data_IF_427683686446
#
_entry.id   IF_427683686446
#
_cell.length_a   1.000
_cell.length_b   1.000
_cell.length_c   1.000
_cell.angle_alpha   90.00
_cell.angle_beta   90.00
_cell.angle_gamma   90.00
#
_symmetry.space_group_name_H-M   'P 1'
#
loop_
_entity.id
_entity.type
_entity.pdbx_description
1 polymer ?
#
# COMPACT_ATOMS: atom_id res chain seq x y z
N UNK A 1 22.76 3.09 -13.02
CA UNK A 1 21.94 2.17 -12.81
C UNK A 1 21.08 2.27 -14.02
N UNK A 2 20.42 1.14 -14.64
CA UNK A 2 19.64 0.92 -15.84
C UNK A 2 18.34 1.19 -15.15
N UNK A 3 17.11 1.64 -16.25
CA UNK A 3 15.86 2.10 -15.75
C UNK A 3 14.87 0.78 -15.96
N UNK A 4 14.31 0.25 -14.68
CA UNK A 4 13.64 -0.77 -13.99
C UNK A 4 11.95 -0.59 -14.31
N UNK A 5 11.86 -1.01 -15.26
CA UNK A 5 10.28 -1.19 -15.71
C UNK A 5 9.61 -2.48 -15.10
N UNK A 6 8.54 -2.07 -13.89
CA UNK A 6 7.55 -2.99 -13.42
C UNK A 6 6.37 -2.74 -13.92
N UNK A 7 5.72 -4.20 -14.88
CA UNK A 7 4.98 -4.28 -15.60
C UNK A 7 3.52 -4.95 -14.65
N UNK A 8 2.53 -4.94 -14.80
CA UNK A 8 1.48 -4.88 -14.20
C UNK A 8 0.27 -5.19 -15.19
N UNK A 9 0.07 -6.32 -16.30
CA UNK A 9 -0.70 -5.54 -17.16
C UNK A 9 -2.20 -6.07 -16.92
N UNK A 10 -2.84 -7.27 -15.79
CA UNK A 10 -4.07 -7.40 -15.92
C UNK A 10 -3.69 -8.10 -14.20
N UNK A 11 -4.86 -8.61 -13.73
CA UNK A 11 -4.85 -9.49 -12.62
C UNK A 11 -4.15 -10.72 -12.55
N UNK A 12 -3.68 -11.51 -13.36
CA UNK A 12 -2.97 -12.90 -13.30
C UNK A 12 -1.97 -12.27 -12.80
N UNK A 13 -1.22 -11.11 -13.05
CA UNK A 13 0.18 -10.28 -12.39
C UNK A 13 0.03 -10.74 -11.05
N UNK A 14 -1.29 -10.88 -9.84
CA UNK A 14 -1.00 -10.74 -8.53
C UNK A 14 -0.71 -12.07 -8.25
N UNK A 15 -0.12 -12.41 -7.09
CA UNK A 15 0.15 -13.37 -6.37
C UNK A 15 -1.61 -13.64 -5.48
N UNK A 16 -1.50 -14.11 -4.78
CA UNK A 16 -2.63 -15.11 -3.81
C UNK A 16 -2.97 -14.52 -3.03
N UNK A 17 -4.37 -13.71 -3.33
CA UNK A 17 -4.95 -12.83 -2.17
C UNK A 17 -4.58 -13.92 -0.44
N UNK A 18 -4.74 -12.58 0.55
CA UNK A 18 -4.10 -13.42 1.96
C UNK A 18 -5.14 -12.00 2.73
N UNK A 19 -5.58 -12.02 3.67
CA UNK A 19 -5.90 -11.48 4.98
C UNK A 19 -4.75 -9.99 5.14
N UNK A 20 -5.31 -9.20 5.23
CA UNK A 20 -4.27 -7.75 5.90
C UNK A 20 -3.42 -8.36 7.01
N UNK A 21 -2.33 -7.55 7.41
CA UNK A 21 -1.96 -8.15 9.18
C UNK A 21 -2.53 -6.96 9.43
N UNK A 22 -2.79 -7.27 11.30
CA UNK A 22 -3.19 -6.89 12.59
C UNK A 22 -4.49 -5.44 11.55
N UNK A 23 -5.93 -7.06 11.43
CA UNK A 23 -7.01 -6.57 11.24
C UNK A 23 -7.63 -5.95 12.31
N UNK A 24 -8.39 -4.49 11.96
CA UNK A 24 -9.17 -3.93 13.47
C UNK A 24 -10.58 -4.28 13.10
N UNK A 25 -11.03 -4.96 11.86
CA UNK A 25 -12.63 -4.30 11.82
C UNK A 25 -12.88 -5.51 10.90
N UNK A 26 -14.20 -5.71 11.13
CA UNK A 26 -15.23 -6.18 9.90
C UNK A 26 -15.89 -5.50 9.04
N UNK A 27 -15.54 -5.88 7.71
CA UNK A 27 -14.89 -7.16 6.87
C UNK A 27 -13.29 -6.98 6.93
N UNK A 28 -12.75 -7.87 7.74
CA UNK A 28 -11.22 -8.69 7.15
C UNK A 28 -10.93 -8.18 6.12
N UNK A 29 -9.85 -6.93 5.70
CA UNK A 29 -9.56 -6.50 4.24
C UNK A 29 -8.74 -7.46 4.26
N UNK A 30 -8.85 -8.14 2.42
CA UNK A 30 -8.25 -8.84 1.61
C UNK A 30 -6.97 -8.40 0.67
N UNK A 31 -5.85 -8.86 0.82
CA UNK A 31 -4.59 -7.84 -0.44
C UNK A 31 -4.35 -8.68 -0.69
N UNK A 32 -3.23 -8.28 -2.07
CA UNK A 32 -2.79 -9.23 -3.05
C UNK A 32 -1.90 -7.98 -3.61
N UNK A 33 -0.13 -8.59 -3.85
CA UNK A 33 0.72 -7.89 -4.17
C UNK A 33 0.97 -8.65 -5.73
N UNK A 34 1.48 -7.53 -6.65
CA UNK A 34 2.03 -7.68 -8.27
C UNK A 34 3.34 -6.63 -8.61
N UNK A 35 4.39 -7.27 -9.12
CA UNK A 35 5.44 -7.25 -9.67
C UNK A 35 6.28 -6.32 -8.01
N UNK A 36 6.40 -6.77 -7.35
CA UNK A 36 7.02 -6.70 -6.03
C UNK A 36 8.85 -7.18 -6.15
N UNK A 37 9.55 -6.28 -6.27
CA UNK A 37 10.80 -6.49 -6.38
C UNK A 37 11.77 -5.12 -5.69
N UNK A 38 13.20 -5.81 -5.16
CA UNK A 38 14.27 -4.65 -5.08
C UNK A 38 14.60 -3.65 -6.49
N UNK A 39 14.81 -2.92 -6.46
CA UNK A 39 15.14 -1.25 -7.32
C UNK A 39 16.78 -0.70 -6.54
N UNK A 40 16.99 -1.26 -5.67
CA UNK A 40 17.96 -0.29 -5.05
C UNK A 40 18.69 -1.86 -4.90
N UNK A 41 20.32 -1.19 -4.74
CA UNK A 41 20.96 -2.52 -3.77
C UNK A 41 21.10 -2.55 -2.53
N UNK A 42 20.40 -1.93 -1.36
CA UNK A 42 20.33 -1.11 0.13
C UNK A 42 18.96 -1.62 0.31
N UNK A 43 18.23 -1.88 -0.65
CA UNK A 43 16.80 -2.71 -0.35
C UNK A 43 15.72 -1.97 -0.56
N UNK A 44 15.63 -0.70 -1.26
CA UNK A 44 14.21 -0.12 -1.34
C UNK A 44 13.61 -1.05 -2.55
N UNK A 45 12.19 -1.12 -1.95
CA UNK A 45 11.76 -2.08 -3.13
C UNK A 45 10.56 -1.31 -3.33
N UNK A 46 9.95 -1.95 -4.93
CA UNK A 46 8.82 -1.00 -5.34
C UNK A 46 7.55 -2.53 -6.10
N UNK A 47 6.35 -2.03 -6.20
CA UNK A 47 5.62 -2.96 -6.82
C UNK A 47 4.00 -2.15 -6.88
N UNK A 48 2.94 -3.12 -6.89
CA UNK A 48 1.97 -2.87 -7.05
C UNK A 48 0.90 -3.82 -5.87
N UNK A 49 0.50 -2.72 -5.08
CA UNK A 49 -0.75 -3.58 -4.18
C UNK A 49 -2.13 -2.96 -4.29
N UNK A 50 -3.14 -3.90 -3.73
CA UNK A 50 -4.40 -4.39 -4.41
C UNK A 50 -4.99 -4.70 -2.25
N UNK A 51 -6.07 -4.48 -1.97
CA UNK A 51 -6.01 -3.84 -1.17
C UNK A 51 -8.23 -3.92 -1.11
N UNK A 52 -8.84 -5.32 -0.77
CA UNK A 52 -10.09 -4.66 -0.61
C UNK A 52 -10.54 -3.70 0.57
N UNK A 53 -12.00 -2.82 0.76
CA UNK A 53 -12.33 -2.44 2.11
C UNK A 53 -12.43 -3.29 3.51
N UNK A 54 -11.95 -2.55 4.45
CA UNK A 54 -11.71 -2.92 5.40
C UNK A 54 -10.51 -2.20 6.72
N UNK A 55 -10.32 -2.35 7.89
CA UNK A 55 -9.76 -1.35 8.43
C UNK A 55 -8.50 -2.59 9.32
N UNK A 56 -7.27 -2.40 9.30
CA UNK A 56 -6.20 -2.49 9.38
C UNK A 56 -5.02 -1.77 9.96
N UNK A 57 -4.12 -2.14 11.04
CA UNK A 57 -3.11 -1.53 11.34
C UNK A 57 -1.75 -1.50 10.36
N UNK A 58 -0.68 -0.33 10.13
CA UNK A 58 0.05 0.19 9.43
C UNK A 58 1.20 -1.07 9.76
N UNK A 59 1.94 -1.91 9.03
CA UNK A 59 2.70 -2.93 9.39
C UNK A 59 4.50 -2.97 8.64
N UNK A 60 4.22 -2.00 8.14
CA UNK A 60 5.61 -1.45 7.41
C UNK A 60 6.29 -0.17 7.88
N UNK A 61 7.32 -0.72 8.80
CA UNK A 61 8.08 0.06 9.37
C UNK A 61 9.31 1.49 8.85
N UNK A 62 9.29 1.17 7.43
CA UNK A 62 9.85 2.14 6.58
C UNK A 62 9.08 2.96 6.06
N UNK A 63 9.93 4.02 5.49
CA UNK A 63 9.22 4.94 4.51
C UNK A 63 9.10 4.74 3.19
N UNK A 64 7.49 5.20 2.84
CA UNK A 64 7.08 4.62 1.71
C UNK A 64 6.31 5.94 0.87
N UNK A 65 6.68 5.89 -0.01
CA UNK A 65 5.75 6.46 -1.18
C UNK A 65 4.62 5.92 -1.72
N UNK A 66 3.57 6.46 -2.14
CA UNK A 66 2.02 5.64 -2.73
C UNK A 66 1.52 6.76 -3.85
N UNK A 67 1.45 6.03 -4.99
CA UNK A 67 0.64 6.92 -5.75
C UNK A 67 -0.64 5.92 -5.91
N UNK A 68 -2.17 6.52 -5.63
CA UNK A 68 -3.38 5.57 -6.13
C UNK A 68 -4.23 5.69 -6.86
N UNK A 69 -3.85 4.50 -7.87
CA UNK A 69 -4.32 4.28 -9.25
C UNK A 69 -6.03 4.51 -9.01
N UNK A 70 -6.52 3.28 -7.89
CA UNK A 70 -7.76 3.46 -8.57
C UNK A 70 -8.38 3.24 -6.85
N UNK A 71 -9.55 3.00 -6.35
CA UNK A 71 -10.08 3.31 -4.79
C UNK A 71 -10.36 4.37 -4.09
N UNK A 72 -10.25 4.12 -2.65
CA UNK A 72 -10.41 5.64 -1.99
C UNK A 72 -10.52 5.05 -0.26
N UNK A 73 -9.84 5.46 0.44
CA UNK A 73 -9.98 5.56 1.86
C UNK A 73 -9.43 6.43 2.46
N UNK A 74 -9.09 6.39 4.14
CA UNK A 74 -8.64 7.37 4.93
C UNK A 74 -7.34 6.56 5.39
N UNK A 75 -6.56 7.36 5.69
CA UNK A 75 -5.49 7.19 6.67
C UNK A 75 -5.39 7.65 7.54
N UNK A 76 -5.68 7.22 8.97
CA UNK A 76 -5.21 7.98 10.02
C UNK A 76 -4.01 7.35 11.08
N UNK A 77 -2.92 8.70 11.09
CA UNK A 77 -1.34 8.57 11.94
C UNK A 77 -1.92 8.37 13.45
N UNK A 78 -1.20 8.04 14.02
CA UNK A 78 -1.33 7.69 15.42
C UNK A 78 -1.32 9.34 16.11
N UNK A 79 -1.94 9.95 16.91
CA UNK A 79 -2.31 11.32 17.31
C UNK A 79 -2.74 12.23 16.64
N UNK A 80 -2.59 11.77 15.38
CA UNK A 80 -3.26 12.81 14.51
C UNK A 80 -5.29 12.75 13.58
N UNK A 81 -4.85 13.46 13.01
CA UNK A 81 -6.05 13.73 12.32
C UNK A 81 -6.14 12.78 10.74
N UNK A 82 -7.17 11.80 10.77
CA UNK A 82 -7.37 11.13 9.44
C UNK A 82 -7.11 11.96 7.97
N UNK A 83 -6.11 11.50 6.86
CA UNK A 83 -5.68 12.04 6.12
C UNK A 83 -7.27 11.14 4.79
N UNK A 84 -7.53 12.18 4.27
CA UNK A 84 -8.22 10.91 2.62
C UNK A 84 -7.89 11.07 1.74
N UNK A 85 -8.01 9.79 0.96
CA UNK A 85 -6.96 9.98 -0.25
C UNK A 85 -8.22 8.92 -1.61
N UNK A 86 -7.95 9.60 -2.43
CA UNK A 86 -8.31 8.26 -3.91
C UNK A 86 -7.63 8.18 -4.45
N UNK A 87 -8.16 7.83 -6.18
CA UNK A 87 -7.66 7.41 -7.50
C UNK A 87 -6.75 9.08 -7.44
N UNK A 88 -5.75 8.96 -8.05
CA UNK A 88 -5.09 9.88 -8.77
C UNK A 88 -4.03 10.41 -7.19
N UNK A 89 -4.40 10.62 -6.22
CA UNK A 89 -3.21 11.26 -5.07
C UNK A 89 -2.13 10.70 -5.13
N UNK A 90 -1.06 11.04 -4.31
CA UNK A 90 0.12 10.57 -3.54
C UNK A 90 0.02 10.73 -1.71
N UNK A 91 0.84 9.59 -1.26
CA UNK A 91 1.00 9.46 -0.01
C UNK A 91 2.43 8.77 0.40
N UNK A 92 3.24 9.59 1.17
CA UNK A 92 4.38 9.98 1.60
C UNK A 92 4.09 9.79 3.42
N UNK A 93 4.47 8.37 3.44
CA UNK A 93 4.77 7.54 4.97
C UNK A 93 6.17 7.77 5.78
N UNK A 94 6.69 8.68 6.29
CA UNK A 94 7.79 8.74 7.15
C UNK A 94 8.35 7.28 7.52
N UNK A 95 9.53 7.16 8.05
CA UNK A 95 9.63 6.30 8.51
C UNK A 95 9.23 6.06 9.94
N UNK A 96 8.93 4.80 10.62
CA UNK A 96 8.25 4.60 11.99
C UNK A 96 6.92 5.43 12.27
N UNK A 97 6.10 5.65 10.70
CA UNK A 97 4.93 6.04 11.04
C UNK A 97 4.07 5.00 11.51
N UNK A 98 3.09 5.43 12.39
CA UNK A 98 1.98 4.29 12.51
C UNK A 98 1.04 4.88 12.51
N UNK A 99 -0.20 4.31 12.28
CA UNK A 99 -1.45 4.44 12.14
C UNK A 99 -2.62 3.54 11.50
N UNK A 100 -3.70 3.76 10.96
CA UNK A 100 -4.78 3.22 10.91
C UNK A 100 -5.03 3.18 9.77
N UNK A 101 -5.29 2.47 8.59
CA UNK A 101 -5.66 2.23 7.57
C UNK A 101 -7.61 1.88 7.34
N UNK A 102 -8.20 3.05 6.80
CA UNK A 102 -9.65 2.93 6.40
C UNK A 102 -9.79 2.91 4.99
N UNK A 103 -9.86 1.63 3.90
CA UNK A 103 -10.20 1.24 3.15
C UNK A 103 -11.46 1.34 2.56
N UNK A 104 -12.36 1.85 1.90
CA UNK A 104 -13.47 2.22 1.65
C UNK A 104 -14.21 1.58 0.46
N UNK A 105 -13.34 1.77 -0.59
CA UNK A 105 -13.61 1.46 -1.97
C UNK A 105 -11.83 0.51 -2.11
N UNK A 106 -12.41 -0.91 -2.77
CA UNK A 106 -11.25 -1.67 -3.27
C UNK A 106 -9.89 -1.00 -3.59
N UNK A 107 -8.70 -0.71 -3.61
CA UNK A 107 -7.75 0.47 -3.38
C UNK A 107 -6.86 -0.26 -4.65
N UNK A 108 -6.12 0.38 -5.36
CA UNK A 108 -4.84 -0.23 -6.52
C UNK A 108 -4.10 0.98 -5.59
N UNK A 109 -2.43 0.47 -5.44
CA UNK A 109 -1.50 1.64 -5.58
C UNK A 109 -0.15 1.60 -6.06
N UNK A 110 0.18 1.87 -6.74
CA UNK A 110 2.07 1.40 -6.67
C UNK A 110 2.95 2.41 -5.42
N UNK A 111 3.87 1.35 -4.79
CA UNK A 111 4.64 2.06 -3.95
C UNK A 111 6.02 1.51 -4.26
N UNK A 112 6.88 2.24 -3.31
CA UNK A 112 8.19 2.91 -3.24
C UNK A 112 8.09 2.31 -1.74
N UNK A 113 9.19 1.20 -1.42
CA UNK A 113 9.35 1.33 0.68
C UNK A 113 11.06 1.24 0.32
N UNK A 114 11.13 2.32 0.67
CA UNK A 114 12.71 2.99 0.95
C UNK A 114 13.47 2.77 2.04
N UNK A 115 14.32 2.07 1.85
CA UNK A 115 15.31 1.28 2.84
C UNK A 115 16.59 2.59 3.66
#
# INVERSE_FOLDING_TARGET
MNPIVIRVENDAAFGPTAPVGAPCGEPVAQTRTAGHRSVTPQGTSAGVWECSPGRFRRQVPQAEYSYFISGEGSFTPDGGAPVEFRAGDTIYFAADSQGEWHVRQTVRKAYLIIA
#
